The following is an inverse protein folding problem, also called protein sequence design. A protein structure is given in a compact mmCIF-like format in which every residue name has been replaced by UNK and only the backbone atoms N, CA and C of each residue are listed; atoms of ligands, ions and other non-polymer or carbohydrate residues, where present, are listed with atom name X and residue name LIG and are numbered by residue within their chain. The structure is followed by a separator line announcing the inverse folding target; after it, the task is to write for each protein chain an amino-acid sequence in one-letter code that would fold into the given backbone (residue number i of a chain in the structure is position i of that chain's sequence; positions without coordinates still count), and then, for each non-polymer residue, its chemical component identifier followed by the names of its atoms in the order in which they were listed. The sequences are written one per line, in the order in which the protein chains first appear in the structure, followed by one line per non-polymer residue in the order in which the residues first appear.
data_IF_684757664978
#
_entry.id   IF_684757664978
#
_cell.length_a   1.000
_cell.length_b   1.000
_cell.length_c   1.000
_cell.angle_alpha   90.00
_cell.angle_beta   90.00
_cell.angle_gamma   90.00
#
_symmetry.space_group_name_H-M   'P 1'
#
loop_
_entity.id
_entity.type
_entity.pdbx_description
1 polymer ?
#
# COMPACT_ATOMS: atom_id res chain seq x y z
N UNK A 1 -18.34 2.76 -12.98
CA UNK A 1 -17.68 3.41 -11.82
C UNK A 1 -16.62 4.54 -12.52
N UNK A 2 -16.28 5.54 -12.13
CA UNK A 2 -15.54 6.09 -12.71
C UNK A 2 -14.28 6.56 -11.59
N UNK A 3 -13.16 6.47 -11.58
CA UNK A 3 -11.80 6.81 -10.72
C UNK A 3 -11.70 8.83 -10.74
N UNK A 4 -12.19 8.60 -9.41
CA UNK A 4 -11.86 10.54 -9.48
C UNK A 4 -10.20 10.75 -9.00
N UNK A 5 -10.11 10.23 -8.18
CA UNK A 5 -8.69 10.61 -7.66
C UNK A 5 -8.16 9.24 -7.31
N UNK A 6 -6.62 9.20 -7.92
CA UNK A 6 -5.52 8.58 -7.94
C UNK A 6 -4.59 8.99 -6.38
N UNK A 7 -4.00 8.62 -5.68
CA UNK A 7 -2.80 8.68 -4.35
C UNK A 7 -2.05 7.60 -4.93
N UNK A 8 -0.86 7.73 -4.93
CA UNK A 8 0.73 6.72 -5.51
C UNK A 8 1.42 8.05 -4.43
N UNK A 9 1.32 7.68 -3.37
CA UNK A 9 2.47 8.66 -2.74
C UNK A 9 3.71 7.51 -2.52
N UNK A 10 5.26 8.63 -2.20
CA UNK A 10 6.14 7.97 -1.66
C UNK A 10 6.10 7.52 -0.09
N UNK A 11 6.66 6.68 0.35
CA UNK A 11 6.90 6.42 2.09
C UNK A 11 8.07 7.67 2.15
N UNK A 12 8.12 8.07 3.37
CA UNK A 12 9.10 9.16 3.97
C UNK A 12 10.78 8.87 3.15
N UNK A 13 10.57 7.47 3.27
CA UNK A 13 12.25 6.95 2.93
C UNK A 13 12.53 6.14 1.99
N UNK A 14 11.66 6.62 0.87
CA UNK A 14 11.51 6.44 -0.69
C UNK A 14 11.38 7.54 -1.69
N UNK A 15 12.12 7.25 -2.25
CA UNK A 15 11.77 7.93 -3.77
C UNK A 15 12.30 9.64 -3.45
N UNK A 16 10.93 10.48 -3.96
CA UNK A 16 10.85 11.74 -3.96
C UNK A 16 10.77 11.93 -2.11
N UNK A 17 10.23 11.57 -1.30
CA UNK A 17 10.19 11.63 0.27
C UNK A 17 11.49 11.58 0.38
N UNK A 18 12.01 10.08 0.28
CA UNK A 18 13.83 9.99 0.86
C UNK A 18 14.52 11.31 0.15
N UNK A 19 14.00 11.59 -0.88
CA UNK A 19 15.45 13.08 -1.34
C UNK A 19 15.20 14.39 -0.45
N UNK A 20 13.69 14.67 -0.53
CA UNK A 20 13.25 15.98 0.37
C UNK A 20 13.89 15.49 2.14
N UNK A 21 13.62 14.01 2.30
CA UNK A 21 14.27 13.85 4.19
C UNK A 21 15.76 13.31 3.77
N UNK A 22 16.69 13.41 3.00
CA UNK A 22 18.09 12.64 2.95
C UNK A 22 19.16 12.90 4.20
N UNK A 23 19.01 14.31 4.84
CA UNK A 23 19.79 14.26 6.02
C UNK A 23 18.76 14.34 7.56
N UNK A 24 17.63 13.84 7.54
CA UNK A 24 16.59 13.89 8.44
C UNK A 24 16.23 12.25 8.86
N UNK A 25 16.74 11.07 7.92
CA UNK A 25 16.31 10.33 8.08
C UNK A 25 17.19 9.21 8.68
N UNK A 26 16.39 8.76 9.93
CA UNK A 26 17.12 8.32 10.90
C UNK A 26 17.95 6.52 10.58
N UNK A 27 17.60 5.90 11.95
CA UNK A 27 18.48 4.24 11.61
C UNK A 27 17.14 3.36 11.47
N UNK A 28 15.90 3.78 11.64
CA UNK A 28 14.52 3.31 12.05
C UNK A 28 13.38 3.59 11.35
N UNK A 29 12.93 2.67 10.74
CA UNK A 29 10.99 3.13 9.83
C UNK A 29 10.32 1.94 10.15
N UNK A 30 9.38 2.52 10.99
CA UNK A 30 8.25 2.42 11.74
C UNK A 30 7.53 1.65 10.65
N UNK A 31 7.08 1.08 10.33
CA UNK A 31 6.17 0.93 9.47
C UNK A 31 4.33 1.10 9.82
N UNK A 32 4.20 0.74 11.58
CA UNK A 32 3.04 1.88 12.04
C UNK A 32 3.14 3.08 11.92
N UNK A 33 4.12 4.14 11.76
CA UNK A 33 4.13 5.28 11.56
C UNK A 33 4.04 5.55 10.47
N UNK A 34 4.52 4.85 9.10
CA UNK A 34 3.80 4.65 7.85
C UNK A 34 2.13 4.73 7.89
N UNK A 35 1.59 4.00 8.52
CA UNK A 35 0.56 3.70 8.43
C UNK A 35 -0.10 5.21 8.77
N UNK A 36 -0.02 5.67 9.93
CA UNK A 36 -0.26 7.34 10.27
C UNK A 36 -0.29 8.50 9.18
N UNK A 37 0.86 8.36 8.36
CA UNK A 37 1.12 9.24 7.18
C UNK A 37 -0.07 9.38 5.84
N UNK A 38 0.05 7.78 5.92
CA UNK A 38 -1.48 7.57 5.00
C UNK A 38 -2.51 8.03 5.34
N UNK A 39 -3.08 7.91 6.71
CA UNK A 39 -4.46 8.35 7.35
C UNK A 39 -4.11 9.94 7.36
N UNK A 40 -3.00 10.70 7.72
CA UNK A 40 -2.63 11.88 7.78
C UNK A 40 -3.17 12.65 5.66
N UNK A 41 -2.70 11.68 5.24
CA UNK A 41 -2.53 12.48 3.78
C UNK A 41 -4.17 12.28 3.33
N UNK A 42 -4.23 11.25 3.60
CA UNK A 42 -5.99 11.00 3.03
C UNK A 42 -7.10 11.96 3.86
N UNK A 43 -7.02 11.96 5.64
CA UNK A 43 -7.98 12.54 6.12
C UNK A 43 -7.72 13.97 6.17
N UNK A 44 -6.88 14.48 5.63
CA UNK A 44 -6.21 15.93 6.00
C UNK A 44 -6.35 16.77 5.16
N UNK A 45 -4.95 16.20 3.92
CA UNK A 45 -4.65 16.84 3.07
C UNK A 45 -5.49 16.72 1.62
N UNK A 46 -5.75 15.42 1.35
CA UNK A 46 -6.73 14.54 0.35
C UNK A 46 -8.22 14.59 1.08
N UNK A 47 -8.93 15.37 1.98
CA UNK A 47 -10.29 15.22 2.76
C UNK A 47 -11.08 16.08 1.97
N UNK A 48 -10.85 16.69 0.85
CA UNK A 48 -12.28 16.94 -0.39
C UNK A 48 -12.53 15.74 -1.28
N UNK A 49 -11.72 15.30 -1.45
CA UNK A 49 -11.54 13.49 -2.24
C UNK A 49 -11.89 12.47 -1.24
N UNK A 50 -11.62 11.93 -0.64
CA UNK A 50 -11.14 10.85 0.21
C UNK A 50 -12.19 10.88 1.43
N UNK A 51 -13.20 12.56 2.04
CA UNK A 51 -13.99 12.01 3.24
C UNK A 51 -15.38 12.75 2.29
N UNK A 52 -15.31 13.10 0.80
CA UNK A 52 -16.60 13.28 0.51
C UNK A 52 -17.91 12.56 0.87
N UNK A 53 -19.11 13.11 0.89
CA UNK A 53 -20.34 11.84 0.95
C UNK A 53 -20.37 10.26 0.68
N UNK A 54 -20.12 10.95 -0.68
CA UNK A 54 -20.25 9.76 -1.80
C UNK A 54 -18.89 9.22 -2.37
N UNK A 55 -17.61 9.19 -1.43
CA UNK A 55 -16.45 8.82 -2.09
C UNK A 55 -16.45 7.83 -1.47
N UNK A 56 -16.14 5.92 -2.64
CA UNK A 56 -16.13 4.93 -2.17
C UNK A 56 -14.49 4.75 -2.41
N UNK A 57 -14.08 4.75 -1.34
CA UNK A 57 -12.43 4.71 -0.79
C UNK A 57 -11.65 3.52 -0.82
N UNK A 58 -10.92 3.02 -1.84
CA UNK A 58 -10.10 1.55 -1.87
C UNK A 58 -8.05 1.88 -1.98
N UNK A 59 -8.08 1.02 -1.02
CA UNK A 59 -6.73 1.18 -0.32
C UNK A 59 -6.36 -0.28 -1.12
N UNK A 60 -5.07 -0.06 -1.76
CA UNK A 60 -4.29 -1.42 -2.91
C UNK A 60 -3.03 -1.05 -2.25
N UNK A 61 -2.33 -2.29 -1.84
CA UNK A 61 -0.96 -1.99 -1.58
C UNK A 61 -0.29 -3.26 -1.55
N UNK A 62 0.98 -3.28 -2.08
CA UNK A 62 1.86 -4.46 -2.04
C UNK A 62 2.95 -4.01 -0.75
N UNK A 63 3.31 -5.60 -0.23
CA UNK A 63 4.79 -6.12 0.21
C UNK A 63 4.30 -5.44 1.24
N UNK A 64 5.38 -4.65 1.98
CA UNK A 64 5.77 -3.76 2.85
C UNK A 64 4.39 -2.73 3.04
N UNK A 65 3.83 -2.36 2.01
CA UNK A 65 2.57 -1.37 1.47
C UNK A 65 1.25 -2.33 2.23
N UNK A 66 1.48 -3.51 1.92
CA UNK A 66 0.10 -4.19 2.80
C UNK A 66 0.03 -4.52 4.28
N UNK A 67 1.39 -4.57 5.20
CA UNK A 67 1.28 -4.26 6.49
C UNK A 67 0.78 -2.89 6.49
N UNK A 68 0.92 -1.32 6.32
CA UNK A 68 0.68 -0.39 6.14
C UNK A 68 -1.08 -0.27 6.08
N UNK A 69 -1.10 -1.06 4.92
CA UNK A 69 -2.82 -0.92 4.60
C UNK A 69 -3.66 -1.17 5.02
N UNK A 70 -3.39 -2.87 5.49
CA UNK A 70 -3.99 -3.43 7.09
C UNK A 70 -4.35 -2.28 8.74
N UNK A 71 -3.06 -1.74 8.77
CA UNK A 71 -3.04 -0.63 9.70
C UNK A 71 -3.94 0.60 9.93
N UNK A 72 -3.84 1.20 8.77
CA UNK A 72 -4.69 2.08 7.94
C UNK A 72 -6.11 1.87 8.42
N UNK A 73 -6.69 0.41 8.30
CA UNK A 73 -7.90 -0.25 8.08
C UNK A 73 -8.33 -0.38 9.10
N UNK A 74 -7.04 -1.01 10.00
CA UNK A 74 -7.40 -1.09 11.27
C UNK A 74 -7.89 0.01 12.14
N UNK A 75 -7.17 1.01 12.30
CA UNK A 75 -7.31 2.24 12.95
C UNK A 75 -8.37 3.18 12.49
N UNK A 76 -8.67 3.11 11.08
CA UNK A 76 -9.35 3.93 10.51
C UNK A 76 -10.83 3.14 9.56
N UNK A 77 -11.38 2.43 10.31
CA UNK A 77 -12.10 1.19 9.90
C UNK A 77 -13.46 1.83 8.46
N UNK A 78 -13.70 3.33 9.35
CA UNK A 78 -15.00 3.80 8.19
C UNK A 78 -14.01 4.81 7.10
N UNK A 79 -12.76 4.89 7.09
CA UNK A 79 -12.17 5.54 5.71
C UNK A 79 -12.23 4.83 4.26
N UNK A 80 -11.67 3.74 4.30
CA UNK A 80 -11.71 2.57 3.28
C UNK A 80 -13.15 1.91 2.97
N UNK A 81 -13.81 1.63 2.05
CA UNK A 81 -14.88 1.05 1.82
C UNK A 81 -14.14 -0.62 1.26
N UNK A 82 -12.96 -0.51 1.09
CA UNK A 82 -12.57 -1.89 0.73
C UNK A 82 -10.86 -1.98 0.58
N UNK A 83 -10.23 -3.01 0.77
CA UNK A 83 -8.79 -3.49 0.75
C UNK A 83 -8.56 -4.44 -0.22
N UNK A 84 -7.21 -3.94 -1.53
CA UNK A 84 -6.87 -5.22 -2.06
C UNK A 84 -5.26 -5.20 -1.32
N UNK A 85 -4.44 -6.72 -0.92
CA UNK A 85 -3.60 -6.08 -0.92
C UNK A 85 -2.95 -7.28 -1.92
N UNK A 86 -1.54 -7.08 -2.40
CA UNK A 86 -0.85 -7.69 -3.07
C UNK A 86 0.67 -8.25 -2.57
N UNK A 87 0.31 -10.04 -2.64
CA UNK A 87 1.79 -10.48 -1.73
C UNK A 87 1.91 -9.58 -0.44
N UNK A 88 1.02 -9.63 0.45
CA UNK A 88 1.25 -8.24 1.83
C UNK A 88 2.43 -9.04 2.75
N UNK A 89 3.43 -8.44 3.52
CA UNK A 89 4.26 -9.14 4.77
C UNK A 89 3.50 -8.12 5.48
N UNK A 90 2.80 -9.22 6.38
CA UNK A 90 2.52 -8.73 7.67
C UNK A 90 2.34 -9.36 8.72
N UNK A 91 3.32 -10.81 8.52
CA UNK A 91 3.71 -12.10 9.73
C UNK A 91 4.78 -11.80 9.58
N UNK A 92 5.71 -11.70 10.67
CA UNK A 92 7.42 -11.96 10.84
C UNK A 92 7.11 -13.70 11.94
N UNK A 93 8.02 -14.50 11.33
CA UNK A 93 8.33 -15.00 12.23
C UNK A 93 10.34 -15.76 12.20
N UNK A 94 10.86 -14.33 13.11
CA UNK A 94 12.23 -14.34 12.86
C UNK A 94 12.53 -15.72 13.73
N UNK A 95 11.99 -16.75 13.79
CA UNK A 95 12.42 -17.85 14.58
C UNK A 95 12.66 -18.71 13.64
N UNK A 96 11.56 -18.87 12.90
CA UNK A 96 11.32 -19.69 11.48
C UNK A 96 12.43 -19.56 10.16
N UNK A 97 12.92 -18.11 9.92
CA UNK A 97 14.01 -17.70 8.56
C UNK A 97 14.81 -17.12 9.29
N UNK A 98 16.15 -18.35 9.67
CA UNK A 98 17.50 -17.31 10.15
C UNK A 98 17.94 -17.62 8.98
N UNK A 99 17.46 -17.90 7.61
CA UNK A 99 18.11 -17.39 6.36
C UNK A 99 17.68 -16.01 5.70
N UNK A 100 16.82 -15.31 6.71
CA UNK A 100 16.32 -13.87 6.05
C UNK A 100 17.28 -12.77 5.83
N UNK A 101 18.23 -13.01 7.32
CA UNK A 101 19.40 -12.17 7.63
C UNK A 101 20.31 -12.35 6.06
N UNK A 102 20.85 -13.79 5.96
CA UNK A 102 21.44 -13.99 5.14
C UNK A 102 21.99 -13.59 3.86
N UNK A 103 19.95 -13.70 3.13
CA UNK A 103 19.96 -13.11 1.98
C UNK A 103 19.60 -11.93 1.48
N UNK A 104 19.30 -10.90 3.16
CA UNK A 104 19.99 -9.95 2.77
C UNK A 104 21.37 -9.32 2.54
N UNK A 105 22.13 -9.70 3.46
CA UNK A 105 23.67 -10.08 3.37
C UNK A 105 24.30 -10.86 2.02
N UNK A 106 23.67 -11.45 1.32
CA UNK A 106 23.88 -11.70 0.13
C UNK A 106 23.69 -10.82 -1.31
N UNK A 107 22.47 -10.11 -1.30
CA UNK A 107 21.74 -8.85 -2.17
C UNK A 107 22.93 -8.10 -1.73
N UNK A 108 23.28 -7.54 -0.52
CA UNK A 108 24.17 -6.56 -0.71
C UNK A 108 25.41 -6.73 -1.01
N UNK A 109 26.20 -8.07 -0.53
CA UNK A 109 27.28 -8.52 -1.82
C UNK A 109 27.42 -8.71 -3.16
N UNK A 110 26.07 -9.09 -3.92
CA UNK A 110 25.54 -8.64 -4.96
C UNK A 110 25.17 -7.34 -5.89
N UNK A 111 24.91 -6.73 -4.45
CA UNK A 111 24.71 -5.53 -4.80
C UNK A 111 23.65 -5.11 -5.86
N UNK A 112 22.39 -5.84 -5.27
CA UNK A 112 21.26 -6.07 -5.44
C UNK A 112 20.79 -4.78 -5.55
N UNK A 113 20.82 -3.71 -4.53
CA UNK A 113 20.24 -2.76 -4.24
C UNK A 113 21.68 -1.73 -4.14
N UNK A 114 21.70 -0.90 -4.76
CA UNK A 114 22.68 -0.09 -5.36
C UNK A 114 22.52 1.49 -5.01
N UNK A 115 23.31 2.17 -4.43
CA UNK A 115 23.66 3.90 -3.82
C UNK A 115 23.42 4.51 -4.78
N UNK A 116 24.75 4.36 -5.57
CA UNK A 116 25.76 4.95 -6.23
C UNK A 116 26.25 4.20 -7.61
N UNK A 117 26.67 4.83 -8.43
CA UNK A 117 27.08 3.96 -9.79
C UNK A 117 28.18 4.56 -10.16
N UNK A 118 29.26 4.11 -10.01
CA UNK A 118 30.43 4.57 -10.51
C UNK A 118 30.57 5.05 -12.24
N UNK A 119 30.69 5.78 -12.91
CA UNK A 119 30.76 6.05 -14.50
C UNK A 119 31.82 6.46 -15.13
N UNK A 120 32.51 5.65 -15.58
CA UNK A 120 33.96 5.51 -16.47
C UNK A 120 33.75 6.36 -17.44
N UNK A 121 34.76 7.34 -17.60
CA UNK A 121 34.94 8.39 -19.01
C UNK A 121 34.34 7.73 -20.20
N UNK A 122 33.49 7.82 -20.78
CA UNK A 122 33.05 7.56 -22.41
C UNK A 122 32.11 6.42 -21.88
N UNK A 123 31.23 5.46 -20.57
CA UNK A 123 30.30 5.21 -20.51
C UNK A 123 29.36 6.04 -20.76
N UNK A 124 27.79 5.78 -21.20
CA UNK A 124 26.64 6.55 -20.73
C UNK A 124 26.18 5.90 -19.42
N UNK A 125 25.93 6.88 -18.49
CA UNK A 125 25.49 6.88 -16.61
C UNK A 125 24.17 6.43 -17.19
N UNK A 126 23.30 6.80 -18.52
CA UNK A 126 21.96 6.02 -17.87
C UNK A 126 21.58 5.00 -18.04
N UNK A 127 22.25 4.25 -19.20
CA UNK A 127 22.49 2.95 -19.82
C UNK A 127 23.00 2.05 -18.89
N UNK A 128 24.28 2.51 -17.58
CA UNK A 128 24.53 1.90 -16.75
C UNK A 128 23.49 2.05 -15.48
N UNK A 129 22.94 2.58 -15.43
CA UNK A 129 21.58 2.83 -14.18
C UNK A 129 20.39 1.91 -14.91
N UNK A 130 20.13 1.45 -16.33
CA UNK A 130 19.35 0.75 -16.83
C UNK A 130 19.50 -0.77 -16.85
N UNK A 131 20.57 -1.10 -16.99
CA UNK A 131 21.58 -2.54 -17.05
C UNK A 131 21.44 -2.89 -15.93
N UNK A 132 21.51 -2.15 -15.01
CA UNK A 132 21.82 -2.96 -13.53
C UNK A 132 20.10 -3.00 -12.84
N UNK A 133 18.98 -2.06 -13.39
CA UNK A 133 17.59 -2.21 -13.13
C UNK A 133 17.23 -3.44 -13.81
N UNK A 134 17.71 -3.51 -14.60
CA UNK A 134 17.01 -4.78 -15.73
C UNK A 134 17.95 -6.01 -15.50
N UNK A 135 19.03 -5.84 -15.12
CA UNK A 135 19.80 -7.60 -15.32
C UNK A 135 20.02 -7.79 -13.99
N UNK A 136 20.41 -6.91 -12.64
CA UNK A 136 20.77 -7.39 -11.19
C UNK A 136 20.27 -6.95 -10.48
N UNK A 137 19.13 -5.75 -10.20
CA UNK A 137 18.42 -5.89 -9.33
C UNK A 137 17.34 -6.22 -9.19
N UNK A 138 16.20 -6.30 -8.05
CA UNK A 138 15.05 -7.07 -7.59
C UNK A 138 13.76 -6.92 -8.80
N UNK A 139 14.35 -5.62 -9.84
CA UNK A 139 13.47 -5.57 -10.94
C UNK A 139 13.01 -6.16 -12.18
N UNK A 140 14.10 -6.73 -12.24
CA UNK A 140 14.59 -7.90 -13.43
C UNK A 140 13.41 -7.96 -14.39
N UNK A 141 12.08 -8.43 -13.25
CA UNK A 141 11.09 -9.38 -14.15
C UNK A 141 9.83 -8.29 -14.29
N UNK A 142 9.82 -6.78 -14.16
CA UNK A 142 9.19 -5.98 -14.50
C UNK A 142 9.21 -6.17 -15.49
N UNK A 143 7.28 -5.47 -15.85
CA UNK A 143 7.45 -5.27 -17.47
C UNK A 143 8.11 -4.05 -17.83
N UNK A 144 8.44 -3.88 -19.12
CA UNK A 144 9.19 -3.21 -19.64
C UNK A 144 9.25 -1.28 -19.41
N UNK A 145 7.97 -1.60 -19.35
CA UNK A 145 7.31 0.29 -18.86
C UNK A 145 7.37 0.47 -17.90
N UNK A 146 6.61 -0.56 -16.58
CA UNK A 146 6.74 -0.18 -15.03
C UNK A 146 8.53 -0.32 -14.97
N UNK A 147 9.47 -1.10 -15.25
CA UNK A 147 10.84 -0.78 -14.96
C UNK A 147 11.55 0.30 -15.81
N UNK A 148 11.21 0.71 -16.57
CA UNK A 148 11.49 2.28 -17.42
C UNK A 148 10.80 3.57 -16.33
N UNK A 149 9.58 3.61 -15.96
CA UNK A 149 9.05 4.29 -15.02
C UNK A 149 9.96 4.74 -13.49
N UNK A 150 9.56 3.22 -12.93
CA UNK A 150 10.43 3.08 -11.82
C UNK A 150 11.59 3.62 -11.62
N UNK A 151 12.69 3.55 -13.17
CA UNK A 151 14.51 3.83 -12.60
C UNK A 151 14.35 5.71 -12.72
N UNK A 152 13.19 6.05 -14.17
CA UNK A 152 13.10 7.17 -14.06
C UNK A 152 12.66 8.33 -13.15
N UNK A 153 12.09 7.69 -12.31
CA UNK A 153 11.30 8.05 -10.80
C UNK A 153 12.66 8.64 -10.00
N UNK A 154 13.52 7.41 -10.17
CA UNK A 154 14.73 7.33 -9.11
C UNK A 154 15.59 8.20 -9.52
N UNK A 155 15.74 8.67 -10.48
CA UNK A 155 17.05 9.41 -11.02
C UNK A 155 16.48 11.09 -10.58
N UNK A 156 17.10 11.93 -10.28
CA UNK A 156 16.94 13.17 -9.84
C UNK A 156 17.45 13.98 -10.61
N UNK A 157 16.34 15.10 -10.94
CA UNK A 157 16.38 15.79 -12.06
C UNK A 157 17.48 16.75 -12.50
N UNK A 158 18.34 17.09 -11.81
CA UNK A 158 19.47 17.55 -11.44
C UNK A 158 20.57 17.09 -12.64
N UNK A 159 20.25 15.47 -12.92
CA UNK A 159 21.04 14.84 -13.85
C UNK A 159 20.53 15.20 -15.54
N UNK A 160 21.72 15.09 -16.59
CA UNK A 160 21.55 15.59 -17.87
C UNK A 160 22.01 14.39 -18.37
N UNK A 161 20.57 13.38 -19.40
CA UNK A 161 21.35 12.89 -19.65
C UNK A 161 22.58 12.71 -20.64
N UNK A 162 22.77 14.05 -21.38
CA UNK A 162 24.20 14.26 -22.34
C UNK A 162 25.18 14.80 -21.60
N UNK A 163 25.30 15.32 -20.33
CA UNK A 163 26.79 15.34 -19.80
C UNK A 163 26.91 14.07 -18.77
N UNK A 164 28.26 14.03 -18.99
CA UNK A 164 29.49 13.03 -18.12
C UNK A 164 29.04 13.73 -16.36
N UNK A 165 28.72 12.32 -15.39
CA UNK A 165 28.98 12.35 -14.28
C UNK A 165 29.94 11.46 -13.47
N UNK A 166 30.97 11.28 -12.64
CA UNK A 166 31.89 10.70 -12.57
C UNK A 166 30.88 9.36 -11.26
N UNK A 167 30.08 10.00 -10.93
CA UNK A 167 28.80 9.26 -10.02
C UNK A 167 27.63 9.78 -10.21
N UNK A 168 26.77 9.26 -10.28
CA UNK A 168 25.23 8.72 -10.47
C UNK A 168 24.57 8.77 -8.82
N UNK A 169 23.71 9.02 -8.10
CA UNK A 169 23.40 8.51 -6.69
C UNK A 169 21.47 8.80 -7.32
N UNK A 170 21.15 7.68 -7.15
CA UNK A 170 19.81 8.07 -7.07
C UNK A 170 18.84 8.90 -5.65
N UNK A 171 17.55 8.79 -5.99
CA UNK A 171 16.88 9.81 -5.45
C UNK A 171 17.11 8.77 -3.69
N UNK A 172 16.25 7.66 -3.90
CA UNK A 172 16.61 6.67 -3.12
C UNK A 172 17.85 6.63 -2.29
N UNK A 173 18.09 6.60 -1.30
CA UNK A 173 19.29 5.86 -0.31
C UNK A 173 19.11 4.45 -0.88
N UNK A 174 19.71 3.36 -0.88
CA UNK A 174 19.69 1.88 -1.01
C UNK A 174 19.94 1.79 0.53
N UNK A 175 20.37 1.99 1.35
CA UNK A 175 20.55 2.23 2.81
C UNK A 175 19.32 1.59 3.48
N UNK A 176 18.43 2.79 2.86
CA UNK A 176 17.06 3.24 3.69
C UNK A 176 16.53 1.58 3.14
N UNK A 177 16.26 1.39 2.31
CA UNK A 177 15.92 -0.28 1.84
C UNK A 177 15.84 -1.38 2.92
N UNK A 178 17.66 -1.48 3.70
CA UNK A 178 17.79 -2.56 4.59
C UNK A 178 16.75 -1.99 5.41
N UNK A 179 16.91 -0.60 6.07
CA UNK A 179 16.42 -0.39 7.42
C UNK A 179 15.26 -0.74 7.16
N UNK A 180 14.61 -0.33 5.78
CA UNK A 180 12.80 -0.87 5.87
C UNK A 180 12.74 -2.21 6.42
N UNK A 181 13.26 -3.09 5.66
CA UNK A 181 13.44 -4.70 5.42
C UNK A 181 14.13 -5.01 6.85
N UNK A 182 14.76 -4.62 7.87
CA UNK A 182 14.86 -4.87 9.00
C UNK A 182 13.98 -4.58 10.35
N UNK A 183 13.32 -2.93 9.77
CA UNK A 183 12.25 -2.29 10.79
C UNK A 183 10.74 -3.30 10.59
N UNK A 184 10.62 -4.27 9.88
CA UNK A 184 9.84 -5.39 9.78
C UNK A 184 9.94 -6.02 11.18
N UNK A 185 11.09 -6.34 11.81
CA UNK A 185 11.39 -6.90 12.97
C UNK A 185 10.12 -6.79 14.29
N UNK A 186 10.28 -5.51 14.42
CA UNK A 186 9.48 -4.13 15.35
C UNK A 186 7.96 -3.98 14.82
N UNK A 187 8.00 -3.54 13.78
CA UNK A 187 6.89 -3.47 13.56
C UNK A 187 5.71 -4.39 13.36
N UNK A 188 6.10 -5.41 12.74
CA UNK A 188 5.35 -6.49 12.23
C UNK A 188 4.48 -6.92 13.85
N UNK A 189 5.40 -7.44 14.77
CA UNK A 189 4.80 -8.11 16.19
C UNK A 189 4.07 -6.75 17.24
N UNK A 190 4.34 -5.45 16.55
CA UNK A 190 3.81 -4.34 17.22
C UNK A 190 2.60 -4.00 16.23
N UNK A 191 2.37 -4.39 15.60
CA UNK A 191 1.00 -4.08 14.94
C UNK A 191 0.04 -5.51 14.62
N UNK A 192 0.88 -6.60 14.88
CA UNK A 192 -0.47 -8.05 14.41
C UNK A 192 -1.29 -7.58 15.32
N UNK A 193 -1.25 -7.21 16.46
CA UNK A 193 -2.85 -7.28 17.23
C UNK A 193 -4.17 -7.14 16.80
N UNK A 194 -3.42 -5.66 15.91
CA UNK A 194 -4.38 -5.07 15.79
C UNK A 194 -5.19 -5.20 14.45
N UNK A 195 -4.81 -6.12 13.48
CA UNK A 195 -5.24 -7.12 12.17
C UNK A 195 -6.69 -7.33 13.10
N UNK A 196 -7.32 -7.84 13.90
CA UNK A 196 -8.53 -8.36 14.80
C UNK A 196 -9.49 -7.26 14.41
N UNK A 197 -9.32 -6.11 14.52
CA UNK A 197 -10.05 -4.88 14.26
C UNK A 197 -10.45 -4.85 12.47
N UNK A 198 -9.70 -5.29 11.84
CA UNK A 198 -9.82 -4.86 10.42
C UNK A 198 -11.67 -5.44 10.31
N UNK A 199 -12.27 -4.84 9.46
CA UNK A 199 -13.72 -4.93 9.09
C UNK A 199 -14.17 -4.59 7.51
N UNK A 200 -13.30 -4.04 6.90
CA UNK A 200 -13.71 -3.77 5.61
C UNK A 200 -13.76 -4.86 4.16
N UNK A 201 -14.25 -5.10 3.61
CA UNK A 201 -14.13 -6.31 2.69
C UNK A 201 -12.53 -6.30 2.60
N UNK A 202 -11.94 -7.15 2.28
CA UNK A 202 -10.34 -7.47 2.05
C UNK A 202 -10.33 -8.67 1.08
N UNK A 203 -10.00 -8.34 0.02
CA UNK A 203 -9.09 -9.47 -0.86
C UNK A 203 -7.78 -9.80 -0.80
N UNK A 204 -7.24 -10.84 -0.82
CA UNK A 204 -5.49 -10.87 -0.56
C UNK A 204 -4.95 -12.08 -1.70
N UNK A 205 -4.50 -10.98 -3.00
CA UNK A 205 -3.71 -11.67 -4.04
C UNK A 205 -2.39 -12.48 -3.31
N UNK A 206 -2.43 -13.44 -3.76
CA UNK A 206 -0.72 -14.16 -3.59
C UNK A 206 -0.15 -15.09 -4.05
N UNK A 207 0.78 -14.77 -4.64
CA UNK A 207 1.57 -15.43 -5.38
C UNK A 207 1.82 -17.19 -5.15
N UNK A 208 2.00 -17.94 -5.22
CA UNK A 208 2.14 -19.36 -4.71
C UNK A 208 3.41 -19.96 -5.43
N UNK A 209 4.42 -19.24 -5.78
CA UNK A 209 6.02 -19.21 -5.73
C UNK A 209 6.61 -18.60 -5.12
N UNK A 210 6.27 -17.47 -4.03
CA UNK A 210 6.36 -16.57 -2.96
C UNK A 210 6.42 -17.00 -2.09
N UNK A 211 7.71 -17.32 -1.10
CA UNK A 211 8.09 -17.56 0.05
C UNK A 211 6.79 -16.67 1.55
N UNK A 212 6.01 -15.74 1.11
CA UNK A 212 5.62 -15.50 1.83
C UNK A 212 3.77 -15.94 2.13
N UNK A 213 3.75 -16.67 0.57
CA UNK A 213 2.24 -17.46 0.50
C UNK A 213 2.50 -18.14 1.86
N UNK A 214 2.79 -18.95 2.58
CA UNK A 214 2.89 -19.83 3.87
C UNK A 214 1.89 -18.90 4.93
N UNK A 215 2.79 -17.63 4.72
CA UNK A 215 2.76 -16.84 5.73
C UNK A 215 1.36 -16.13 5.80
N UNK A 216 0.91 -16.08 4.55
CA UNK A 216 -0.01 -15.07 4.24
C UNK A 216 -1.45 -15.87 4.24
N UNK A 217 -1.03 -17.74 4.09
CA UNK A 217 -2.30 -18.53 4.77
C UNK A 217 -2.61 -18.04 5.83
N UNK A 218 -0.88 -18.11 6.90
CA UNK A 218 -1.43 -18.23 8.33
C UNK A 218 -1.76 -17.49 8.89
N UNK A 219 -1.80 -15.71 8.26
CA UNK A 219 -2.51 -14.58 8.65
C UNK A 219 -4.04 -14.24 8.48
N UNK A 220 -4.57 -15.11 7.08
CA UNK A 220 -5.99 -15.59 6.93
C UNK A 220 -6.07 -16.55 7.66
N UNK A 221 -6.31 -17.50 8.55
CA UNK A 221 -6.69 -18.37 9.58
C UNK A 221 -6.49 -17.60 11.01
N UNK A 222 -5.89 -16.79 11.14
CA UNK A 222 -5.50 -16.46 13.10
C UNK A 222 -6.05 -15.26 12.85
N UNK A 223 -6.07 -14.38 11.88
CA UNK A 223 -6.17 -12.51 12.67
C UNK A 223 -7.67 -12.06 11.54
N UNK A 224 -7.65 -12.76 10.11
CA UNK A 224 -8.35 -11.94 9.03
C UNK A 224 -9.51 -13.32 8.41
N UNK A 225 -9.74 -14.17 9.41
CA UNK A 225 -10.98 -14.48 8.78
C UNK A 225 -11.56 -14.36 7.97
N UNK A 226 -12.57 -13.15 7.59
CA UNK A 226 -13.54 -12.96 6.20
C UNK A 226 -12.59 -12.82 5.11
N UNK A 227 -11.52 -12.40 4.85
CA UNK A 227 -10.52 -12.26 3.87
C UNK A 227 -10.80 -12.63 2.42
N UNK A 228 -10.80 -12.59 1.54
CA UNK A 228 -10.98 -13.49 0.46
C UNK A 228 -9.30 -13.64 0.12
N UNK A 229 -8.63 -14.90 -0.03
CA UNK A 229 -7.04 -14.87 -0.34
C UNK A 229 -7.34 -15.82 -1.61
N UNK A 230 -6.79 -15.15 -2.42
CA UNK A 230 -7.01 -15.39 -3.88
C UNK A 230 -5.22 -15.88 -4.28
N UNK A 231 -5.28 -17.45 -4.04
CA UNK A 231 -3.77 -17.75 -4.38
C UNK A 231 -3.35 -17.62 -5.91
N UNK A 232 -2.18 -17.01 -7.05
CA UNK A 232 -2.22 -16.81 -7.88
C UNK A 232 -1.04 -18.13 -8.39
N UNK A 233 -1.45 -18.85 -9.59
CA UNK A 233 -0.41 -19.70 -9.80
C UNK A 233 0.64 -19.58 -10.79
N UNK A 234 1.81 -19.70 -10.29
CA UNK A 234 3.45 -19.03 -11.31
C UNK A 234 3.10 -17.71 -10.73
N UNK A 235 3.39 -17.06 -9.53
CA UNK A 235 3.16 -15.95 -9.67
C UNK A 235 4.49 -15.73 -8.19
N UNK A 236 5.19 -14.61 -8.54
CA UNK A 236 6.20 -14.23 -6.87
C UNK A 236 5.08 -13.26 -6.78
N UNK A 237 6.74 -12.63 -5.20
CA UNK A 237 6.31 -11.71 -4.66
C UNK A 237 6.17 -10.36 -5.35
N UNK A 238 6.96 -9.84 -6.77
CA UNK A 238 6.51 -8.79 -7.52
C UNK A 238 5.56 -8.85 -8.64
N UNK A 239 4.48 -9.56 -8.83
CA UNK A 239 3.54 -10.10 -9.42
C UNK A 239 2.77 -8.48 -9.82
N UNK A 240 2.75 -7.41 -8.99
CA UNK A 240 2.12 -6.23 -9.30
C UNK A 240 2.97 -5.43 -10.21
N UNK A 241 3.90 -6.05 -10.73
CA UNK A 241 4.91 -5.09 -11.53
C UNK A 241 5.56 -6.01 -12.81
N UNK A 242 5.72 -7.43 -12.40
CA UNK A 242 5.91 -8.77 -13.40
C UNK A 242 4.33 -9.13 -14.41
N UNK A 243 3.40 -8.96 -13.48
CA UNK A 243 1.89 -9.14 -14.40
C UNK A 243 1.15 -8.49 -14.11
N UNK A 244 0.58 -6.96 -14.21
CA UNK A 244 0.02 -5.62 -13.74
C UNK A 244 -1.42 -5.90 -14.53
N UNK A 245 -0.92 -6.52 -16.17
CA UNK A 245 -2.95 -6.76 -16.20
C UNK A 245 -3.96 -7.67 -15.67
N UNK A 246 -3.07 -8.77 -15.24
CA UNK A 246 -3.66 -10.04 -14.44
C UNK A 246 -3.96 -9.19 -12.93
N UNK A 247 -2.88 -8.74 -12.50
CA UNK A 247 -3.58 -8.14 -11.21
C UNK A 247 -4.27 -6.80 -11.03
N UNK A 248 -4.63 -5.81 -11.70
CA UNK A 248 -5.62 -4.83 -12.40
C UNK A 248 -6.67 -5.30 -12.52
N UNK A 249 -6.95 -6.37 -13.22
CA UNK A 249 -8.17 -7.26 -13.42
C UNK A 249 -8.65 -7.45 -12.68
N UNK A 250 -8.38 -8.44 -11.27
CA UNK A 250 -8.75 -9.04 -10.10
C UNK A 250 -9.05 -7.94 -9.22
N UNK A 251 -8.10 -6.88 -8.90
CA UNK A 251 -8.44 -5.60 -8.37
C UNK A 251 -9.99 -5.10 -9.10
N UNK A 252 -9.71 -4.91 -10.46
CA UNK A 252 -11.53 -4.21 -10.65
C UNK A 252 -12.52 -5.27 -10.59
N UNK A 253 -12.50 -6.60 -10.44
CA UNK A 253 -13.38 -7.34 -10.74
C UNK A 253 -13.61 -7.15 -8.86
N UNK A 254 -12.84 -6.84 -7.94
CA UNK A 254 -13.13 -6.81 -6.80
C UNK A 254 -13.98 -5.92 -5.99
N UNK A 255 -13.45 -4.31 -6.83
CA UNK A 255 -13.67 -3.18 -6.69
C UNK A 255 -15.03 -2.88 -6.87
N UNK A 256 -15.46 -3.40 -8.07
CA UNK A 256 -16.56 -3.41 -8.71
C UNK A 256 -17.89 -4.45 -7.77
N UNK A 257 -17.61 -5.24 -7.63
CA UNK A 257 -18.01 -6.22 -6.93
C UNK A 257 -18.16 -5.65 -5.37
N UNK A 258 -17.34 -4.64 -4.80
CA UNK A 258 -17.69 -4.63 -3.38
C UNK A 258 -18.75 -3.27 -3.58
N UNK A 259 -18.15 -2.53 -4.55
CA UNK A 259 -18.83 -1.11 -5.02
C UNK A 259 -20.46 -1.47 -4.89
N UNK A 260 -20.99 -2.73 -5.99
CA UNK A 260 -21.67 -2.49 -5.89
C UNK A 260 -23.02 -3.38 -4.91
N UNK A 261 -22.27 -4.40 -3.72
CA UNK A 261 -23.13 -4.51 -2.73
C UNK A 261 -22.97 -3.28 -1.87
N UNK A 262 -22.24 -2.41 -1.65
CA UNK A 262 -21.98 -1.48 -0.60
C UNK A 262 -22.27 0.32 -1.15
N UNK A 263 -23.12 -0.12 -1.59
CA UNK A 263 -23.95 1.33 -2.33
C UNK A 263 -24.34 1.89 -1.12
N UNK A 264 -23.86 2.92 -0.93
CA UNK A 264 -24.53 4.03 0.33
C UNK A 264 -25.57 4.82 0.10
N UNK A 265 -26.54 4.94 0.64
CA UNK A 265 -27.74 5.22 0.35
C UNK A 265 -27.12 7.03 0.44
N UNK A 266 -27.54 7.92 0.18
CA UNK A 266 -27.53 9.45 -0.10
C UNK A 266 -28.24 9.97 0.30
N UNK A 267 -28.40 11.52 0.57
CA UNK A 267 -29.10 12.34 1.10
C UNK A 267 -30.68 12.65 0.03
N UNK A 268 -30.23 12.53 -0.99
CA UNK A 268 -31.33 12.77 -2.02
C UNK A 268 -32.28 11.27 -2.41
N UNK A 269 -31.82 9.93 -1.97
CA UNK A 269 -32.23 8.69 -1.86
C UNK A 269 -33.07 8.96 -0.57
N UNK A 270 -32.30 9.40 0.52
CA UNK A 270 -33.97 9.80 1.85
C UNK A 270 -34.63 11.05 1.81
N UNK A 271 -34.29 11.80 0.92
CA UNK A 271 -34.98 12.83 0.59
C UNK A 271 -36.14 12.24 -0.70
N UNK A 272 -36.05 11.43 -1.04
CA UNK A 272 -36.74 11.04 -2.13
C UNK A 272 -37.81 9.71 -1.17
N UNK A 273 -37.36 9.39 -0.43
CA UNK A 273 -38.08 8.09 0.47
C UNK A 273 -38.71 8.73 1.12
N UNK A 274 -38.63 10.01 2.21
CA UNK A 274 -39.34 10.38 3.35
C UNK A 274 -39.77 12.03 3.08
N UNK A 275 -39.13 12.38 2.23
CA UNK A 275 -39.54 13.91 2.15
C UNK A 275 -38.70 14.94 2.81
N UNK A 276 -38.63 16.27 3.02
CA UNK A 276 -38.03 16.99 3.76
C UNK A 276 -37.68 16.78 5.06
N UNK A 277 -38.66 16.15 5.86
CA UNK A 277 -38.26 15.92 6.96
C UNK A 277 -37.45 14.81 7.38
N UNK A 278 -36.60 13.82 6.31
CA UNK A 278 -36.44 12.43 6.53
C UNK A 278 -35.19 12.33 7.28
N UNK A 279 -34.52 13.44 7.59
CA UNK A 279 -33.30 13.63 8.85
C UNK A 279 -34.10 13.84 10.11
N UNK A 280 -35.37 13.83 10.76
CA UNK A 280 -35.89 13.88 11.65
C UNK A 280 -36.20 12.57 11.33
N UNK A 281 -37.58 12.16 10.75
CA UNK A 281 -37.63 10.67 10.70
C UNK A 281 -36.76 9.65 11.20
N UNK A 282 -35.64 10.10 10.07
CA UNK A 282 -34.35 9.06 10.49
C UNK A 282 -34.20 9.07 12.01
N UNK A 283 -33.46 10.26 12.76
CA UNK A 283 -33.36 10.36 13.64
C UNK A 283 -34.06 9.76 14.70
N UNK A 284 -35.52 9.79 14.80
CA UNK A 284 -36.62 9.43 15.64
C UNK A 284 -36.60 7.50 15.39
N UNK A 285 -36.50 7.58 14.10
CA UNK A 285 -36.51 5.84 14.07
C UNK A 285 -35.45 5.54 14.69
N UNK A 286 -33.97 5.54 15.05
CA UNK A 286 -33.04 5.45 14.92
C UNK A 286 -33.22 5.15 16.62
N UNK A 287 -33.72 6.31 17.13
CA UNK A 287 -34.08 6.47 18.47
C UNK A 287 -34.75 5.35 19.28
N UNK A 288 -36.34 5.30 18.55
CA UNK A 288 -36.88 4.20 18.70
C UNK A 288 -36.62 2.84 18.85
N UNK A 289 -35.60 2.52 18.03
CA UNK A 289 -34.95 1.42 17.77
C UNK A 289 -34.36 1.23 19.33
N UNK A 290 -33.36 2.12 19.45
CA UNK A 290 -32.89 2.13 20.76
C UNK A 290 -33.67 1.89 22.33
N UNK A 291 -34.77 3.15 22.64
CA UNK A 291 -35.47 3.16 23.50
C UNK A 291 -37.23 2.94 23.66
N UNK A 292 -37.54 2.60 22.15
CA UNK A 292 -38.61 1.95 22.54
C UNK A 292 -39.63 2.95 21.77
N UNK A 293 -40.71 2.74 21.88
CA UNK A 293 -42.12 3.90 22.09
C UNK A 293 -41.95 5.39 22.64
N UNK A 294 -41.38 5.54 22.66
CA UNK A 294 -40.87 7.24 23.48
C UNK A 294 -41.67 8.44 22.58
N UNK A 295 -41.65 8.90 22.99
CA UNK A 295 -42.44 10.33 22.05
C UNK A 295 -41.33 11.56 22.54
N UNK A 296 -40.64 11.47 21.31
CA UNK A 296 -39.36 12.47 21.87
C UNK A 296 -40.39 13.70 21.07
N UNK A 297 -39.60 14.66 21.49
CA UNK A 297 -39.62 16.17 21.60
C UNK A 297 -38.54 16.54 20.18
N UNK A 298 -39.85 17.26 19.17
CA UNK A 298 -39.10 17.53 17.86
C UNK A 298 -37.95 18.79 18.42
N UNK A 299 -36.90 18.72 18.26
CA UNK A 299 -35.98 19.35 18.60
C UNK A 299 -34.93 19.91 17.15
N UNK A 300 -35.38 19.68 15.84
CA UNK A 300 -34.87 19.86 14.71
C UNK A 300 -36.39 20.60 14.26
#
# INVERSE_FOLDING_TARGET
MYIDTVLAPDHINMCDSAYVNGEKLGAVCDWNDLAKDYVQLVKIQEKQSFLHPQAFNVIVAHSMGGFIALQVVAREPHLFDCSVLVNPVCVSNPAADPGFIAYQKDWYRRGYVKLNYDIKQGESWYDKVFDHFKNKSFYRGFQPTILKNLMEDEIPDTYNRDKYYQTVQLKHDGYQDYVSYYSQYDAIPAGYPAYEQVKVPLRILSGNKDLSSQLIGKLCQEKIKHAQLHELKDQYHNMHASSPDLILSLLNDFVVETYNHSRKRNDFDYLKEHGENYKQIMFESRLKEFLGDIKFQSKL
#
